data_IF_936085296685
#
_entry.id   IF_936085296685
#
_cell.length_a   1.000
_cell.length_b   1.000
_cell.length_c   1.000
_cell.angle_alpha   90.00
_cell.angle_beta   90.00
_cell.angle_gamma   90.00
#
_symmetry.space_group_name_H-M   'P 1'
#
loop_
_entity.id
_entity.type
_entity.pdbx_description
1 polymer ?
#
# COMPACT_ATOMS: atom_id res chain seq x y z
N UNK A 1 -10.50 -24.64 -36.43
CA UNK A 1 -9.42 -24.06 -35.97
C UNK A 1 -9.76 -23.15 -34.65
N UNK A 2 -10.12 -23.29 -33.76
CA UNK A 2 -11.12 -22.46 -32.60
C UNK A 2 -10.15 -21.78 -31.87
N UNK A 3 -10.64 -19.77 -32.44
CA UNK A 3 -10.64 -19.57 -32.23
C UNK A 3 -10.54 -18.96 -30.39
N UNK A 4 -9.27 -18.97 -29.46
CA UNK A 4 -9.14 -18.88 -28.14
C UNK A 4 -9.94 -17.59 -27.71
N UNK A 5 -10.59 -17.04 -27.15
CA UNK A 5 -10.99 -15.71 -27.31
C UNK A 5 -10.10 -15.31 -25.92
N UNK A 6 -9.20 -14.30 -26.22
CA UNK A 6 -8.37 -13.76 -25.18
C UNK A 6 -8.97 -12.78 -24.38
N UNK A 7 -9.39 -13.64 -23.18
CA UNK A 7 -9.54 -12.91 -22.48
C UNK A 7 -8.97 -12.02 -21.22
N UNK A 8 -9.43 -10.66 -21.48
CA UNK A 8 -9.08 -9.46 -20.49
C UNK A 8 -8.91 -9.64 -19.44
N UNK A 9 -8.19 -9.57 -19.07
CA UNK A 9 -7.61 -9.50 -17.45
C UNK A 9 -7.71 -8.13 -16.99
N UNK A 10 -8.61 -8.27 -15.91
CA UNK A 10 -8.66 -7.21 -15.39
C UNK A 10 -7.39 -6.37 -14.24
N UNK A 11 -6.41 -5.65 -14.87
CA UNK A 11 -5.35 -5.73 -13.63
C UNK A 11 -5.91 -4.03 -12.93
N UNK A 12 -5.11 -3.54 -11.88
CA UNK A 12 -5.04 -2.61 -10.83
C UNK A 12 -4.07 -2.17 -10.68
N UNK A 13 -3.71 -0.80 -10.40
CA UNK A 13 -2.86 0.17 -10.18
C UNK A 13 -1.94 -0.47 -9.27
N UNK A 14 -0.26 -0.38 -9.09
CA UNK A 14 0.13 -1.07 -7.96
C UNK A 14 1.37 -0.36 -8.10
N UNK A 15 2.06 -0.57 -6.57
CA UNK A 15 3.54 -0.08 -6.23
C UNK A 15 4.56 -1.66 -6.89
N UNK A 16 5.23 -0.84 -6.87
CA UNK A 16 6.14 -2.10 -7.20
C UNK A 16 6.93 -2.43 -5.65
N UNK A 17 6.36 -2.05 -4.66
CA UNK A 17 6.82 -2.77 -3.51
C UNK A 17 6.95 -3.85 -3.29
N UNK A 18 7.74 -4.98 -2.39
CA UNK A 18 8.16 -6.38 -2.19
C UNK A 18 7.77 -6.31 -1.01
N UNK A 19 7.04 -8.03 -1.07
CA UNK A 19 6.55 -8.30 0.46
C UNK A 19 8.82 -8.72 1.09
N UNK A 20 8.44 -8.28 2.39
CA UNK A 20 9.42 -9.14 3.36
C UNK A 20 9.95 -10.41 3.03
N UNK A 21 10.95 -10.84 2.91
CA UNK A 21 10.98 -12.17 2.63
C UNK A 21 10.50 -13.20 4.23
N UNK A 22 10.51 -12.71 5.34
CA UNK A 22 10.18 -13.36 6.31
C UNK A 22 8.36 -13.35 6.36
N UNK A 23 8.06 -12.63 5.85
CA UNK A 23 6.72 -12.85 5.75
C UNK A 23 6.27 -14.03 4.98
N UNK A 24 4.69 -14.87 5.89
CA UNK A 24 4.14 -15.93 5.20
C UNK A 24 3.77 -15.97 4.62
N UNK A 25 2.85 -14.66 4.07
CA UNK A 25 2.40 -14.51 2.93
C UNK A 25 3.21 -13.60 1.43
N UNK A 26 3.36 -14.43 0.46
CA UNK A 26 3.82 -13.95 -0.68
C UNK A 26 3.56 -13.44 -1.77
N UNK A 27 3.53 -11.96 -2.44
CA UNK A 27 2.96 -12.34 -3.81
C UNK A 27 3.07 -13.19 -4.62
N UNK A 28 1.96 -13.73 -5.15
CA UNK A 28 1.75 -15.19 -5.92
C UNK A 28 1.94 -15.41 -7.30
N UNK A 29 2.14 -13.93 -7.75
CA UNK A 29 2.80 -13.54 -9.10
C UNK A 29 1.69 -13.64 -10.39
N UNK A 30 0.15 -14.01 -9.77
CA UNK A 30 -1.04 -14.63 -10.62
C UNK A 30 -1.30 -13.55 -11.66
N UNK A 31 -1.81 -13.50 -12.97
CA UNK A 31 -2.10 -12.40 -13.92
C UNK A 31 -3.34 -11.86 -13.01
N UNK A 32 -3.47 -10.77 -13.70
CA UNK A 32 -4.32 -9.66 -13.05
C UNK A 32 -4.21 -9.53 -11.32
N UNK A 33 -5.40 -9.14 -11.36
CA UNK A 33 -5.89 -9.06 -9.85
C UNK A 33 -5.17 -9.58 -8.95
N UNK A 34 -4.96 -10.69 -9.14
CA UNK A 34 -4.20 -11.70 -8.37
C UNK A 34 -2.57 -11.36 -8.28
N UNK A 35 -2.53 -10.84 -8.74
CA UNK A 35 -0.46 -10.62 -8.86
C UNK A 35 -0.35 -10.04 -7.22
N UNK A 36 -0.75 -10.09 -6.31
CA UNK A 36 -0.18 -8.87 -5.06
C UNK A 36 -1.07 -9.60 -4.30
N UNK A 37 -1.10 -10.18 -3.04
CA UNK A 37 -1.76 -10.73 -1.63
C UNK A 37 -1.45 -8.80 -0.64
N UNK A 38 -2.87 -8.75 0.29
CA UNK A 38 -2.84 -7.36 0.82
C UNK A 38 -2.62 -8.12 2.49
N UNK A 39 -1.73 -6.97 3.20
CA UNK A 39 -1.57 -7.29 3.91
C UNK A 39 -0.23 -7.70 4.77
N UNK A 40 0.88 -8.24 3.86
CA UNK A 40 1.92 -8.81 4.16
C UNK A 40 2.84 -7.18 4.21
N UNK A 41 3.89 -6.65 5.17
CA UNK A 41 5.20 -5.97 4.81
C UNK A 41 5.79 -5.69 3.68
N UNK A 42 5.98 -4.75 3.21
CA UNK A 42 6.89 -4.60 2.18
C UNK A 42 7.56 -3.48 2.52
N UNK A 43 8.96 -3.96 1.39
CA UNK A 43 9.92 -2.80 1.52
C UNK A 43 10.25 -2.30 -0.16
N UNK A 44 11.44 -0.75 0.00
CA UNK A 44 11.46 -0.03 -0.91
C UNK A 44 12.99 -0.66 -1.25
N UNK A 45 13.28 0.26 -2.31
CA UNK A 45 12.21 0.94 -3.31
C UNK A 45 11.53 -0.06 -4.66
N UNK A 46 10.07 0.23 -4.86
CA UNK A 46 9.44 -0.61 -5.65
C UNK A 46 10.36 -1.04 -7.08
N UNK A 47 10.94 -0.11 -7.27
CA UNK A 47 11.98 -0.42 -8.53
C UNK A 47 13.01 -0.18 -8.34
N UNK A 48 14.11 -1.82 -8.62
CA UNK A 48 15.60 -1.91 -8.33
C UNK A 48 15.00 -2.79 -7.14
N UNK A 49 16.53 -2.90 -6.51
CA UNK A 49 17.30 -3.93 -5.30
C UNK A 49 16.08 -3.03 -4.25
N UNK A 50 15.72 -4.16 -3.47
CA UNK A 50 14.89 -3.90 -2.02
C UNK A 50 15.84 -3.36 -0.84
N UNK A 51 15.44 -2.36 -0.03
CA UNK A 51 16.43 -1.82 1.14
C UNK A 51 16.31 -2.67 2.05
N UNK A 52 16.35 -2.78 3.29
CA UNK A 52 15.60 -2.18 4.80
C UNK A 52 14.45 -1.74 5.32
N UNK A 53 14.37 -0.76 4.59
CA UNK A 53 13.23 0.18 4.07
C UNK A 53 11.60 -0.11 4.22
N UNK A 54 11.08 -0.42 5.25
CA UNK A 54 9.60 -0.78 4.88
C UNK A 54 8.81 0.34 3.80
N UNK A 55 7.89 -0.29 3.39
CA UNK A 55 7.03 1.18 2.06
C UNK A 55 6.18 1.90 3.30
N UNK A 56 5.98 3.28 2.40
CA UNK A 56 5.24 3.93 3.46
C UNK A 56 3.47 3.66 3.71
N UNK A 57 3.08 2.86 3.06
CA UNK A 57 1.86 2.32 3.89
C UNK A 57 2.18 1.58 5.17
N UNK A 58 3.01 0.65 5.45
CA UNK A 58 3.08 0.03 6.27
C UNK A 58 3.60 1.50 7.49
N UNK A 59 4.67 2.17 7.18
CA UNK A 59 4.70 3.38 8.15
C UNK A 59 3.48 4.08 8.63
N UNK A 60 2.57 4.38 7.62
CA UNK A 60 1.91 5.05 7.86
C UNK A 60 0.72 3.80 8.78
N UNK A 61 0.47 2.74 8.64
CA UNK A 61 -0.44 1.89 9.57
C UNK A 61 0.37 1.75 10.85
N UNK A 62 1.47 1.91 10.87
CA UNK A 62 2.20 1.94 12.25
C UNK A 62 1.98 3.51 13.10
N UNK A 63 2.08 4.63 12.35
CA UNK A 63 1.77 5.59 12.99
C UNK A 63 -0.10 5.81 13.56
N UNK A 64 -0.94 5.02 12.24
CA UNK A 64 -2.14 5.33 12.89
C UNK A 64 -2.62 4.26 14.05
N UNK A 65 -1.36 3.27 14.20
CA UNK A 65 -1.57 2.37 16.06
C UNK A 65 -1.00 2.97 16.97
N UNK A 66 0.12 3.36 16.68
CA UNK A 66 1.23 4.13 17.86
C UNK A 66 1.42 5.54 17.74
N UNK A 67 0.83 6.30 16.84
CA UNK A 67 1.07 7.54 16.81
C UNK A 67 2.38 7.72 15.64
N UNK A 68 2.16 9.70 15.42
CA UNK A 68 3.36 9.72 14.32
C UNK A 68 4.85 10.25 15.14
N UNK A 69 4.86 10.40 16.68
CA UNK A 69 5.41 11.31 16.70
C UNK A 69 6.66 10.55 18.12
N UNK A 70 6.74 9.40 17.21
CA UNK A 70 7.81 8.41 17.48
C UNK A 70 8.05 8.20 19.23
N UNK A 71 9.63 7.48 19.33
CA UNK A 71 9.45 6.59 20.78
C UNK A 71 10.18 7.79 21.43
N UNK A 72 10.65 8.80 21.36
CA UNK A 72 11.25 9.81 22.01
C UNK A 72 10.52 10.66 22.96
N UNK A 73 9.27 11.27 22.11
CA UNK A 73 7.89 11.88 22.30
C UNK A 73 6.83 11.37 22.83
N UNK A 74 6.50 10.01 22.94
CA UNK A 74 5.88 9.33 23.34
C UNK A 74 6.25 9.24 25.21
N UNK A 75 7.10 9.65 25.66
CA UNK A 75 7.80 9.67 27.28
C UNK A 75 6.86 11.11 27.24
N UNK A 76 6.60 12.18 27.02
CA UNK A 76 6.66 13.49 27.17
C UNK A 76 4.60 14.08 26.91
N UNK A 77 4.52 13.00 25.92
CA UNK A 77 3.03 13.63 25.21
C UNK A 77 1.91 12.32 24.50
N UNK A 78 0.87 12.08 24.87
CA UNK A 78 0.04 11.21 24.18
C UNK A 78 0.07 10.73 22.89
N UNK A 79 -0.35 10.10 22.48
CA UNK A 79 -0.04 9.67 20.82
C UNK A 79 -0.83 10.95 20.03
N UNK A 80 0.19 10.67 18.98
CA UNK A 80 -0.36 11.70 17.76
C UNK A 80 -0.89 11.50 16.31
N UNK A 81 -2.04 11.04 16.71
CA UNK A 81 -2.50 9.75 15.24
C UNK A 81 -3.43 11.37 14.19
N UNK A 82 -3.28 10.25 12.83
CA UNK A 82 -3.09 11.11 11.53
C UNK A 82 -5.03 11.16 11.73
N UNK A 83 -5.61 12.31 11.84
CA UNK A 83 -7.45 12.38 11.34
C UNK A 83 -7.50 12.48 10.18
N UNK A 84 -6.62 12.86 9.55
CA UNK A 84 -7.22 13.18 7.90
C UNK A 84 -5.79 12.35 6.93
N UNK A 85 -6.00 11.56 6.20
CA UNK A 85 -4.97 11.22 5.09
C UNK A 85 -5.49 11.41 3.63
N UNK A 86 -4.49 13.00 3.09
CA UNK A 86 -5.27 13.30 1.84
C UNK A 86 -4.21 12.59 0.62
N UNK A 87 -4.87 12.15 -0.27
CA UNK A 87 -4.03 11.12 -1.62
C UNK A 87 -4.43 12.56 -2.88
N UNK A 88 -3.08 12.87 -3.34
CA UNK A 88 -3.30 13.62 -4.65
C UNK A 88 -4.25 13.11 -5.77
N UNK A 89 -4.30 14.50 -6.56
CA UNK A 89 -5.19 14.24 -7.73
C UNK A 89 -4.30 13.55 -8.65
N UNK A 90 -4.89 12.51 -9.75
CA UNK A 90 -4.22 11.84 -10.90
C UNK A 90 -3.82 10.62 -10.25
N UNK A 91 -4.32 10.19 -9.26
CA UNK A 91 -4.06 8.96 -8.78
C UNK A 91 -5.17 8.18 -9.26
N UNK A 92 -5.19 6.85 -10.07
CA UNK A 92 -6.55 6.07 -10.00
C UNK A 92 -7.54 5.65 -8.96
N UNK A 93 -7.13 6.24 -7.82
CA UNK A 93 -8.02 6.16 -6.58
C UNK A 93 -9.01 7.44 -6.63
N UNK A 94 -8.54 8.80 -6.83
CA UNK A 94 -9.10 10.13 -7.34
C UNK A 94 -10.52 9.88 -7.59
N UNK A 95 -11.66 9.04 -7.37
CA UNK A 95 -12.37 9.12 -7.49
C UNK A 95 -13.12 10.62 -7.99
N UNK A 96 -13.44 10.90 -9.25
CA UNK A 96 -13.70 12.23 -9.70
C UNK A 96 -14.82 12.59 -8.45
N UNK A 97 -14.10 14.08 -7.73
CA UNK A 97 -15.13 14.37 -6.93
C UNK A 97 -16.42 15.22 -7.57
N UNK A 98 -17.44 14.72 -7.58
CA UNK A 98 -18.97 15.37 -7.32
C UNK A 98 -19.45 15.10 -5.91
N UNK A 99 -19.33 15.47 -4.67
CA UNK A 99 -19.91 15.78 -3.74
C UNK A 99 -18.76 14.76 -2.51
N UNK A 100 -18.36 15.99 -1.77
CA UNK A 100 -17.73 15.73 0.15
C UNK A 100 -17.54 14.48 0.36
N UNK A 101 -15.67 14.21 0.22
CA UNK A 101 -15.36 13.18 1.25
C UNK A 101 -15.58 13.57 2.50
N UNK A 102 -16.62 13.43 3.45
CA UNK A 102 -16.00 13.15 4.77
C UNK A 102 -16.67 11.70 5.20
N UNK A 103 -15.44 11.04 5.34
CA UNK A 103 -14.81 9.80 6.35
C UNK A 103 -15.78 8.43 5.90
#
# INVERSE_FOLDING_TARGET
>A
MSMKKKQVIKDIYRTGAKCVKSEKYQDPHLPGINYHVVGPLRTKPGRGNPTLSLSCSDKIAKWNLLGIQGSFLSILIPPIKLETIIVGGNSPFSLVSNGTWII
#
